data_IF_039697533149
#
_entry.id   IF_039697533149
#
_cell.length_a   1.000
_cell.length_b   1.000
_cell.length_c   1.000
_cell.angle_alpha   90.00
_cell.angle_beta   90.00
_cell.angle_gamma   90.00
#
_symmetry.space_group_name_H-M   'P 1'
#
loop_
_entity.id
_entity.type
_entity.pdbx_description
1 polymer ?
#
# COMPACT_ATOMS: atom_id res chain seq x y z
N UNK A 1 -12.12 52.54 39.87
CA UNK A 1 -10.68 51.55 40.08
C UNK A 1 -11.19 49.81 39.96
N UNK A 2 -12.48 49.20 40.15
CA UNK A 2 -12.81 48.29 40.00
C UNK A 2 -13.34 47.97 38.32
N UNK A 3 -12.74 48.32 37.22
CA UNK A 3 -13.31 48.41 35.97
C UNK A 3 -12.14 48.19 35.22
N UNK A 4 -10.94 48.54 35.85
CA UNK A 4 -9.60 48.82 35.34
C UNK A 4 -9.01 47.49 36.09
N UNK A 5 -9.07 46.65 37.09
CA UNK A 5 -8.66 45.85 37.32
C UNK A 5 -9.02 44.55 36.34
N UNK A 6 -10.48 44.43 36.22
CA UNK A 6 -11.07 43.43 35.74
C UNK A 6 -10.86 43.74 34.08
N UNK A 7 -10.00 44.17 33.27
CA UNK A 7 -9.62 44.84 31.99
C UNK A 7 -7.97 44.21 32.14
N UNK A 8 -7.59 44.55 33.19
CA UNK A 8 -5.92 43.96 33.36
C UNK A 8 -5.86 42.57 33.17
N UNK A 9 -7.12 41.67 34.10
CA UNK A 9 -6.79 40.64 34.15
C UNK A 9 -7.50 39.33 33.07
N UNK A 10 -8.23 40.27 32.23
CA UNK A 10 -8.33 39.66 31.00
C UNK A 10 -7.44 39.31 29.92
N UNK A 11 -6.60 40.70 29.98
CA UNK A 11 -5.44 40.37 29.49
C UNK A 11 -4.58 39.24 29.59
N UNK A 12 -4.43 39.66 31.39
CA UNK A 12 -3.14 38.37 31.16
C UNK A 12 -3.86 37.33 31.08
N UNK A 13 -4.92 36.81 30.94
CA UNK A 13 -6.11 35.51 30.76
C UNK A 13 -5.84 35.38 28.95
N UNK A 14 -5.77 35.86 28.51
CA UNK A 14 -5.50 36.21 26.59
C UNK A 14 -4.15 36.11 26.65
N UNK A 15 -2.86 36.46 27.16
CA UNK A 15 -1.84 36.31 27.41
C UNK A 15 -1.05 34.29 27.35
N UNK A 16 -1.81 34.11 28.45
CA UNK A 16 -1.86 32.60 29.33
C UNK A 16 -2.34 32.08 28.19
N UNK A 17 -3.98 32.17 27.64
CA UNK A 17 -3.93 31.14 26.82
C UNK A 17 -3.42 31.15 25.48
N UNK A 18 -2.25 32.38 25.08
CA UNK A 18 -1.85 32.10 23.64
C UNK A 18 -0.54 31.48 24.22
N UNK A 19 -0.04 31.90 25.07
CA UNK A 19 1.30 30.57 25.24
C UNK A 19 1.35 29.78 25.44
N UNK A 20 -0.05 29.25 26.20
CA UNK A 20 -0.52 27.54 25.93
C UNK A 20 -0.68 26.81 24.59
N UNK A 21 -1.23 27.68 23.63
CA UNK A 21 -1.49 27.43 22.26
C UNK A 21 -0.26 27.32 21.52
N UNK A 22 0.48 28.38 21.99
CA UNK A 22 2.25 28.50 21.28
C UNK A 22 2.88 27.05 21.89
N UNK A 23 2.93 26.69 23.09
CA UNK A 23 3.71 25.29 23.59
C UNK A 23 3.19 24.50 23.14
N UNK A 24 1.68 24.23 22.96
CA UNK A 24 1.11 22.81 22.43
C UNK A 24 1.28 22.40 21.26
N UNK A 25 1.89 23.51 20.43
CA UNK A 25 1.84 23.74 19.15
C UNK A 25 3.29 23.74 18.95
N UNK A 26 4.16 23.65 19.23
CA UNK A 26 5.27 22.88 19.91
C UNK A 26 5.53 21.60 19.90
N UNK A 27 5.22 21.03 21.02
CA UNK A 27 4.76 20.08 21.52
C UNK A 27 4.54 19.29 20.40
N UNK A 28 3.67 19.18 19.61
CA UNK A 28 3.03 18.73 18.36
C UNK A 28 4.00 18.36 17.39
N UNK A 29 4.73 19.46 17.40
CA UNK A 29 5.49 19.54 16.08
C UNK A 29 6.65 18.43 16.53
N UNK A 30 7.10 18.73 17.80
CA UNK A 30 8.32 17.94 18.29
C UNK A 30 8.03 16.22 18.22
N UNK A 31 6.97 15.90 18.63
CA UNK A 31 6.41 14.79 18.69
C UNK A 31 6.29 14.15 16.90
N UNK A 32 5.80 14.63 16.56
CA UNK A 32 5.75 14.90 14.47
C UNK A 32 6.99 14.75 13.75
N UNK A 33 7.73 15.62 14.31
CA UNK A 33 9.44 15.09 14.11
C UNK A 33 10.37 14.19 14.51
N UNK A 34 9.91 13.53 15.92
CA UNK A 34 10.32 12.79 16.34
C UNK A 34 10.10 11.50 15.51
N UNK A 35 8.99 11.35 15.44
CA UNK A 35 7.44 10.07 14.91
C UNK A 35 8.21 9.67 12.80
N UNK A 36 8.63 10.96 12.42
CA UNK A 36 9.08 11.56 11.05
C UNK A 36 10.64 10.27 10.81
N UNK A 37 11.72 10.55 12.13
CA UNK A 37 12.78 10.33 12.29
C UNK A 37 12.67 8.83 12.61
N UNK A 38 12.03 8.57 13.63
CA UNK A 38 12.28 6.92 14.07
C UNK A 38 11.34 6.31 12.63
N UNK A 39 10.62 6.63 12.11
CA UNK A 39 9.83 5.99 11.05
C UNK A 39 11.23 5.71 9.63
N UNK A 40 11.92 6.98 9.32
CA UNK A 40 12.92 6.49 8.48
C UNK A 40 13.65 5.39 8.68
N UNK A 41 14.37 5.92 10.40
CA UNK A 41 15.77 4.90 10.92
C UNK A 41 15.00 3.28 10.37
N UNK A 42 13.36 3.31 11.08
CA UNK A 42 12.96 1.86 11.08
C UNK A 42 12.86 1.37 9.51
N UNK A 43 12.25 2.11 8.54
CA UNK A 43 12.62 2.20 6.73
C UNK A 43 14.26 1.80 6.63
N UNK A 44 14.92 2.02 7.19
CA UNK A 44 16.26 2.38 6.73
C UNK A 44 17.11 0.52 7.08
N UNK A 45 16.64 0.19 8.62
CA UNK A 45 16.58 -0.70 8.83
C UNK A 45 16.09 -2.08 8.10
N UNK A 46 15.00 -2.09 8.41
CA UNK A 46 14.18 -2.86 7.01
C UNK A 46 14.85 -3.29 5.73
N UNK A 47 15.19 -2.04 5.12
CA UNK A 47 16.26 -2.21 3.97
C UNK A 47 17.65 -2.92 3.82
N UNK A 48 18.19 -2.92 4.89
CA UNK A 48 19.27 -3.50 5.59
C UNK A 48 19.14 -4.69 5.92
N UNK A 49 18.40 -5.07 6.68
CA UNK A 49 17.87 -6.56 6.99
C UNK A 49 17.34 -6.89 5.52
N UNK A 50 16.80 -6.82 4.76
CA UNK A 50 15.77 -7.25 3.56
C UNK A 50 17.29 -7.63 2.68
N UNK A 51 18.57 -6.18 2.07
CA UNK A 51 19.58 -6.62 1.82
C UNK A 51 20.48 -8.08 2.28
N UNK A 52 20.76 -8.18 3.44
CA UNK A 52 21.43 -8.95 4.05
C UNK A 52 20.74 -10.62 4.14
N UNK A 53 19.25 -10.69 4.32
CA UNK A 53 18.63 -11.75 4.24
C UNK A 53 18.59 -12.18 2.56
N UNK A 54 18.84 -11.30 1.61
CA UNK A 54 18.88 -11.91 0.18
C UNK A 54 20.51 -11.98 -0.42
N UNK A 55 21.54 -11.69 0.79
CA UNK A 55 22.38 -12.69 0.38
C UNK A 55 22.67 -13.46 0.86
N UNK A 56 21.79 -14.15 2.21
CA UNK A 56 21.56 -15.04 2.86
C UNK A 56 21.27 -16.23 1.81
N UNK A 57 19.97 -16.15 0.99
CA UNK A 57 19.69 -16.57 0.37
C UNK A 57 20.48 -17.05 -0.85
N UNK A 58 20.91 -16.39 -1.43
CA UNK A 58 22.00 -16.44 -2.51
C UNK A 58 22.95 -17.36 -2.10
N UNK A 59 23.55 -17.18 -1.25
CA UNK A 59 24.66 -18.44 -0.57
C UNK A 59 23.69 -19.57 -0.53
N UNK A 60 22.91 -19.97 0.04
CA UNK A 60 21.83 -21.10 0.20
C UNK A 60 21.81 -21.84 -1.16
N UNK A 61 21.28 -20.98 -2.40
CA UNK A 61 21.11 -21.41 -3.85
C UNK A 61 22.34 -21.74 -4.53
N UNK A 62 23.98 -21.28 -4.26
CA UNK A 62 24.82 -21.74 -4.62
C UNK A 62 24.94 -22.65 -4.52
N UNK A 63 24.57 -23.18 -2.97
CA UNK A 63 24.99 -24.34 -2.69
C UNK A 63 24.36 -25.31 -3.11
N UNK A 64 22.88 -25.56 -3.18
CA UNK A 64 22.45 -26.17 -3.84
C UNK A 64 22.20 -26.95 -5.39
N UNK A 65 23.32 -25.56 -5.78
CA UNK A 65 23.83 -25.82 -7.39
C UNK A 65 24.82 -26.74 -7.67
N UNK A 66 25.29 -26.80 -6.39
CA UNK A 66 27.33 -27.79 -6.42
C UNK A 66 26.36 -28.97 -6.24
N UNK A 67 25.07 -29.35 -5.43
CA UNK A 67 25.18 -30.58 -5.05
C UNK A 67 24.46 -31.59 -6.31
N UNK A 68 23.52 -30.67 -7.08
CA UNK A 68 22.86 -31.13 -8.50
C UNK A 68 23.74 -31.92 -9.43
N UNK A 69 25.32 -31.57 -9.09
CA UNK A 69 25.75 -31.94 -10.49
C UNK A 69 27.02 -33.75 -10.54
N UNK A 70 26.72 -34.00 -9.37
CA UNK A 70 26.95 -35.57 -9.01
C UNK A 70 26.25 -36.44 -9.39
N UNK A 71 25.16 -36.95 -9.57
CA UNK A 71 23.88 -37.82 -9.52
C UNK A 71 23.70 -38.25 -10.86
N UNK A 72 24.48 -37.75 -12.35
CA UNK A 72 24.47 -38.33 -13.91
C UNK A 72 25.45 -38.82 -14.10
N UNK A 73 25.83 -39.91 -13.66
CA UNK A 73 26.26 -40.87 -14.22
C UNK A 73 26.76 -42.45 -14.66
N UNK A 74 25.59 -42.47 -15.41
CA UNK A 74 25.77 -43.73 -16.24
C UNK A 74 24.36 -43.53 -17.32
N UNK A 75 24.45 -44.45 -18.38
CA UNK A 75 24.27 -45.22 -19.55
C UNK A 75 23.91 -44.55 -20.64
N UNK A 76 24.31 -44.97 -21.66
CA UNK A 76 23.91 -44.07 -22.86
C UNK A 76 23.44 -44.42 -24.07
N UNK A 77 22.56 -43.66 -25.27
CA UNK A 77 22.74 -43.54 -26.47
C UNK A 77 22.12 -42.73 -27.67
N UNK A 78 22.50 -42.41 -28.81
CA UNK A 78 22.41 -41.10 -29.28
C UNK A 78 21.09 -41.30 -30.64
N UNK A 79 21.38 -40.18 -31.15
CA UNK A 79 20.16 -40.37 -32.37
C UNK A 79 18.51 -39.96 -32.39
N UNK A 80 18.32 -38.72 -32.73
CA UNK A 80 18.55 -38.07 -34.29
C UNK A 80 17.95 -35.96 -33.78
N UNK A 81 18.54 -35.43 -34.45
CA UNK A 81 18.65 -33.94 -34.57
C UNK A 81 17.21 -33.42 -35.35
N UNK A 82 16.21 -32.71 -35.07
CA UNK A 82 15.39 -31.57 -35.53
C UNK A 82 16.04 -30.57 -35.09
N UNK A 83 17.03 -29.76 -35.89
CA UNK A 83 17.57 -28.15 -35.47
C UNK A 83 16.43 -27.51 -36.14
N UNK A 84 15.14 -26.52 -35.35
CA UNK A 84 14.87 -25.02 -35.99
C UNK A 84 14.32 -23.84 -34.61
N UNK A 85 15.74 -23.11 -34.58
CA UNK A 85 15.60 -21.97 -33.79
C UNK A 85 15.46 -21.27 -32.71
N UNK A 86 16.48 -20.63 -32.24
CA UNK A 86 16.29 -19.87 -31.69
C UNK A 86 16.13 -19.72 -30.10
N UNK A 87 17.46 -19.59 -29.61
CA UNK A 87 17.60 -18.39 -28.05
C UNK A 87 16.68 -18.68 -26.73
N UNK A 88 16.38 -19.02 -26.00
CA UNK A 88 15.97 -19.05 -24.72
C UNK A 88 16.30 -19.43 -23.81
N UNK A 89 17.51 -18.85 -22.83
CA UNK A 89 17.84 -19.61 -21.56
C UNK A 89 16.48 -20.48 -20.49
N UNK A 90 16.19 -21.51 -20.84
CA UNK A 90 15.47 -22.33 -19.92
C UNK A 90 15.92 -22.40 -18.89
N UNK A 91 15.76 -20.93 -18.13
CA UNK A 91 15.71 -21.05 -16.27
C UNK A 91 14.32 -20.48 -16.43
N UNK A 92 13.93 -21.95 -16.08
CA UNK A 92 12.75 -22.12 -15.61
C UNK A 92 12.92 -21.51 -13.86
N UNK A 93 12.71 -20.43 -14.48
CA UNK A 93 12.80 -19.01 -13.20
C UNK A 93 11.77 -19.01 -12.38
N UNK A 94 11.50 -20.72 -11.33
CA UNK A 94 10.95 -20.99 -10.14
C UNK A 94 11.40 -19.64 -9.20
N UNK A 95 11.71 -17.94 -9.53
CA UNK A 95 11.39 -17.11 -9.35
C UNK A 95 9.57 -16.34 -9.40
N UNK A 96 8.77 -17.55 -9.22
CA UNK A 96 7.50 -17.70 -8.41
C UNK A 96 7.69 -17.71 -6.84
N UNK A 97 8.89 -16.62 -6.61
CA UNK A 97 9.42 -16.56 -5.47
C UNK A 97 8.50 -15.23 -4.70
N UNK A 98 7.26 -15.94 -3.34
CA UNK A 98 6.92 -15.48 -2.61
C UNK A 98 5.88 -14.31 -2.61
N UNK A 99 5.95 -13.24 -4.14
CA UNK A 99 4.64 -12.56 -3.90
C UNK A 99 3.10 -13.21 -4.61
N UNK A 100 3.24 -14.13 -4.87
CA UNK A 100 2.59 -14.96 -5.89
C UNK A 100 0.85 -15.15 -4.40
N UNK A 101 1.25 -14.51 -3.34
CA UNK A 101 0.06 -14.77 -2.73
C UNK A 101 -0.25 -13.55 -1.74
N UNK A 102 -0.22 -12.23 -2.35
CA UNK A 102 -0.75 -10.96 -2.25
C UNK A 102 -1.94 -10.99 -2.37
N UNK A 103 -3.23 -11.16 -2.07
CA UNK A 103 -4.43 -11.43 -2.70
C UNK A 103 -5.15 -9.89 -2.49
N UNK A 104 -5.54 -9.42 -3.56
CA UNK A 104 -6.13 -8.13 -3.55
C UNK A 104 -7.48 -7.85 -3.08
N UNK A 105 -7.37 -7.12 -1.94
CA UNK A 105 -8.44 -7.39 -0.62
C UNK A 105 -9.73 -6.58 -1.34
N UNK A 106 -10.78 -7.50 -1.11
CA UNK A 106 -12.18 -7.64 -1.15
C UNK A 106 -12.79 -6.22 -0.69
N UNK A 107 -14.05 -6.05 -1.02
CA UNK A 107 -14.91 -4.80 -0.54
C UNK A 107 -16.53 -5.12 -0.57
N UNK A 108 -16.88 -5.18 0.70
CA UNK A 108 -18.13 -5.31 0.47
C UNK A 108 -19.48 -4.05 1.20
N UNK A 109 -18.10 -2.97 1.32
CA UNK A 109 -18.90 -1.61 1.92
C UNK A 109 -18.47 -1.17 3.39
N UNK A 110 -17.65 -2.60 4.49
CA UNK A 110 -17.65 -2.15 5.72
C UNK A 110 -15.98 -2.20 5.86
N UNK A 111 -15.31 -1.28 6.59
CA UNK A 111 -14.15 -0.74 7.06
C UNK A 111 -13.38 -0.18 5.91
N UNK A 112 -13.87 1.05 5.71
CA UNK A 112 -13.67 1.58 4.42
C UNK A 112 -11.95 2.12 4.77
N UNK A 113 -11.67 2.37 5.88
CA UNK A 113 -9.68 3.06 6.15
C UNK A 113 -9.38 1.82 5.94
N UNK A 114 -9.39 0.82 6.73
CA UNK A 114 -8.78 -0.34 6.69
C UNK A 114 -8.62 -1.19 5.64
N UNK A 115 -9.96 -0.71 4.69
CA UNK A 115 -9.73 -1.66 3.48
C UNK A 115 -8.72 -0.65 2.48
N UNK A 116 -9.16 0.74 2.40
CA UNK A 116 -8.24 1.81 1.55
C UNK A 116 -6.88 1.49 1.88
N UNK A 117 -6.65 1.44 3.11
CA UNK A 117 -5.03 0.99 3.20
C UNK A 117 -4.25 -0.16 2.86
N UNK A 118 -5.21 -1.17 2.58
CA UNK A 118 -4.81 -2.38 2.33
C UNK A 118 -4.74 -2.19 0.67
N UNK A 119 -5.66 -1.53 0.34
CA UNK A 119 -5.39 -1.24 -1.15
C UNK A 119 -4.13 -0.53 -1.52
N UNK A 120 -3.84 0.73 -1.10
CA UNK A 120 -2.60 1.57 -1.09
C UNK A 120 -1.52 0.71 -0.76
N UNK A 121 -1.30 -0.14 -0.06
CA UNK A 121 0.02 -0.99 0.01
C UNK A 121 -0.08 -1.77 -1.02
N UNK A 122 -1.30 -2.61 -1.39
CA UNK A 122 -1.05 -3.40 -3.50
C UNK A 122 -0.54 -3.14 -4.33
N UNK A 123 -1.04 -1.83 -4.40
CA UNK A 123 -0.73 -0.55 -5.60
C UNK A 123 0.67 -0.44 -5.21
N UNK A 124 1.38 -0.22 -4.24
CA UNK A 124 3.00 0.28 -3.89
C UNK A 124 3.25 -0.89 -4.22
N UNK A 125 3.22 -1.84 -4.05
CA UNK A 125 4.28 -3.67 -3.79
C UNK A 125 3.62 -4.23 -5.62
N UNK A 126 2.94 -4.06 -5.87
CA UNK A 126 2.34 -4.88 -7.54
C UNK A 126 2.68 -3.22 -8.83
N UNK A 127 3.50 -2.23 -8.18
CA UNK A 127 3.62 -1.27 -9.07
C UNK A 127 2.51 -0.53 -9.83
N UNK A 128 0.61 -0.80 -9.51
CA UNK A 128 0.37 -0.60 -10.13
C UNK A 128 -0.42 0.42 -10.62
N UNK A 129 -0.34 1.09 -12.50
CA UNK A 129 -0.47 2.10 -12.81
C UNK A 129 -1.69 2.86 -12.69
N UNK A 130 -1.86 4.32 -12.63
CA UNK A 130 -2.87 4.93 -12.12
C UNK A 130 -3.95 5.00 -12.71
N UNK A 131 -4.05 4.81 -14.05
CA UNK A 131 -5.51 4.43 -14.92
C UNK A 131 -5.93 3.03 -15.13
N UNK A 132 -4.96 2.18 -14.11
CA UNK A 132 -5.88 0.77 -13.72
C UNK A 132 -6.08 0.67 -12.45
N UNK A 133 -5.63 1.59 -11.35
CA UNK A 133 -6.23 1.62 -9.94
C UNK A 133 -7.84 1.15 -10.13
N UNK A 134 -8.52 1.97 -10.22
CA UNK A 134 -10.31 1.99 -10.46
C UNK A 134 -10.38 0.52 -10.67
N UNK A 135 -9.76 -0.09 -12.26
CA UNK A 135 -10.61 -1.04 -13.29
C UNK A 135 -9.70 -2.02 -12.46
N UNK A 136 -9.12 -2.34 -11.36
CA UNK A 136 -8.63 -3.65 -10.43
C UNK A 136 -9.60 -3.36 -9.58
N UNK A 137 -9.55 -2.26 -8.59
CA UNK A 137 -10.47 -2.02 -7.33
C UNK A 137 -12.08 -2.74 -7.83
N UNK A 138 -12.70 -2.38 -9.62
CA UNK A 138 -13.66 -2.64 -9.49
C UNK A 138 -14.42 -4.18 -9.57
N UNK A 139 -13.28 -5.06 -10.04
CA UNK A 139 -13.41 -6.48 -10.25
C UNK A 139 -13.52 -7.19 -8.73
N UNK A 140 -13.03 -6.23 -7.63
CA UNK A 140 -12.57 -6.70 -5.77
C UNK A 140 -13.95 -6.20 -4.96
N UNK A 141 -15.11 -5.61 -5.28
CA UNK A 141 -16.00 -5.12 -4.91
C UNK A 141 -17.43 -6.34 -4.85
N UNK A 142 -17.74 -6.14 -3.54
CA UNK A 142 -18.97 -7.15 -3.35
C UNK A 142 -19.63 -6.01 -2.37
N UNK A 143 -21.21 -7.37 -2.63
CA UNK A 143 -22.34 -6.61 -1.88
C UNK A 143 -22.80 -5.33 -2.14
N UNK A 144 -22.54 -4.34 -1.03
CA UNK A 144 -23.77 -3.33 -1.37
C UNK A 144 -22.71 -2.35 -2.21
N UNK A 145 -20.92 -2.45 -2.29
CA UNK A 145 -20.49 -1.71 -2.77
C UNK A 145 -20.04 -2.14 -4.00
N UNK A 146 -20.12 -3.36 -4.51
CA UNK A 146 -20.67 -3.14 -6.12
C UNK A 146 -21.76 -2.83 -6.71
N UNK A 147 -22.66 -2.60 -5.82
CA UNK A 147 -24.08 -2.26 -6.36
C UNK A 147 -24.05 -0.70 -6.65
N UNK A 148 -23.68 0.11 -5.89
CA UNK A 148 -23.04 1.33 -5.45
C UNK A 148 -22.53 2.01 -6.77
N UNK A 149 -21.25 0.83 -6.61
CA UNK A 149 -20.44 0.96 -8.73
C UNK A 149 -21.28 0.84 -9.23
N UNK A 150 -22.33 0.25 -10.09
CA UNK A 150 -23.11 -0.12 -10.78
C UNK A 150 -23.64 1.55 -10.88
N UNK A 151 -24.10 1.92 -10.14
CA UNK A 151 -25.14 3.08 -9.72
C UNK A 151 -24.12 3.94 -10.36
N UNK A 152 -22.95 4.39 -9.78
CA UNK A 152 -21.74 5.38 -9.94
C UNK A 152 -21.65 4.96 -11.64
N UNK A 153 -21.22 4.08 -12.17
CA UNK A 153 -20.99 3.86 -13.36
C UNK A 153 -22.32 4.55 -14.43
N UNK A 154 -23.72 4.68 -14.71
CA UNK A 154 -24.75 4.78 -14.40
C UNK A 154 -24.67 6.25 -14.66
N UNK A 155 -25.04 7.32 -13.88
CA UNK A 155 -24.72 8.26 -13.40
C UNK A 155 -23.48 8.91 -14.29
N UNK A 156 -22.49 8.25 -14.27
CA UNK A 156 -21.36 9.17 -15.19
C UNK A 156 -21.10 8.49 -16.57
N UNK A 157 -20.31 9.42 -17.72
CA UNK A 157 -20.16 9.34 -18.70
C UNK A 157 -19.44 7.98 -18.82
N UNK A 158 -20.47 7.12 -19.95
CA UNK A 158 -19.93 5.95 -20.40
C UNK A 158 -18.16 6.21 -20.76
N UNK A 159 -16.82 6.07 -20.82
CA UNK A 159 -15.66 6.18 -21.01
C UNK A 159 -14.80 7.10 -20.28
N UNK A 160 -15.12 7.73 -19.38
CA UNK A 160 -14.17 8.05 -18.46
C UNK A 160 -13.61 6.93 -17.77
N UNK A 161 -12.01 7.86 -18.02
CA UNK A 161 -11.17 6.99 -16.81
C UNK A 161 -11.49 7.90 -15.48
N UNK A 162 -11.43 6.94 -14.43
CA UNK A 162 -11.67 7.38 -12.84
C UNK A 162 -9.99 7.88 -12.69
N UNK A 163 -9.48 9.07 -12.25
CA UNK A 163 -8.50 9.19 -11.46
C UNK A 163 -8.94 8.47 -10.04
N UNK A 164 -7.55 7.42 -9.33
CA UNK A 164 -8.03 6.70 -8.26
C UNK A 164 -8.72 7.81 -7.14
N UNK A 165 -7.89 9.20 -6.71
CA UNK A 165 -8.70 10.21 -6.12
C UNK A 165 -10.14 10.26 -5.99
N UNK A 166 -10.33 10.48 -7.43
CA UNK A 166 -11.47 10.70 -7.46
C UNK A 166 -12.92 9.65 -7.28
N UNK A 167 -12.22 8.65 -7.23
CA UNK A 167 -12.89 7.07 -7.10
C UNK A 167 -13.46 7.24 -5.41
N UNK A 168 -12.32 7.50 -4.70
CA UNK A 168 -11.84 7.00 -3.10
C UNK A 168 -13.19 8.45 -2.54
N UNK A 169 -13.04 9.51 -3.14
CA UNK A 169 -13.64 10.93 -2.68
C UNK A 169 -15.24 10.62 -2.61
N UNK A 170 -15.47 10.07 -3.84
CA UNK A 170 -16.71 9.25 -4.18
C UNK A 170 -17.12 8.25 -3.35
N UNK A 171 -16.63 6.98 -3.13
CA UNK A 171 -16.64 6.09 -2.36
C UNK A 171 -16.89 6.59 -0.72
N UNK A 172 -15.94 7.67 -0.31
CA UNK A 172 -15.81 8.13 1.13
C UNK A 172 -17.75 8.85 1.32
N UNK A 173 -18.03 10.02 0.24
CA UNK A 173 -18.61 10.35 0.20
C UNK A 173 -20.01 10.00 0.40
N UNK A 174 -20.27 8.86 -0.37
CA UNK A 174 -21.42 7.28 -0.55
C UNK A 174 -21.63 6.84 0.98
N UNK A 175 -20.20 6.22 1.10
CA UNK A 175 -20.33 5.40 2.49
C UNK A 175 -20.95 5.95 4.28
N UNK A 176 -20.13 7.55 4.21
CA UNK A 176 -20.55 8.14 4.84
C UNK A 176 -22.16 9.02 4.71
N UNK A 177 -22.79 9.20 3.95
CA UNK A 177 -24.04 9.45 3.30
C UNK A 177 -25.16 8.25 4.29
N UNK A 178 -24.68 6.89 3.56
CA UNK A 178 -25.24 5.94 4.01
C UNK A 178 -25.33 5.50 5.04
N UNK A 179 -24.38 5.66 6.43
CA UNK A 179 -24.03 5.44 7.84
C UNK A 179 -25.24 6.41 8.13
N UNK A 180 -25.06 8.00 7.67
CA UNK A 180 -26.10 8.58 8.34
C UNK A 180 -27.32 8.73 8.23
N UNK A 181 -27.69 8.47 7.08
CA UNK A 181 -29.48 7.92 6.99
C UNK A 181 -30.00 6.92 7.55
N UNK A 182 -29.27 6.41 8.33
CA UNK A 182 -29.45 5.15 9.22
C UNK A 182 -29.42 5.39 10.77
N UNK A 183 -28.97 6.78 11.15
CA UNK A 183 -29.29 6.93 12.67
C UNK A 183 -29.74 8.25 12.53
#
# INVERSE_FOLDING_TARGET
MANTSKKQDLKDLESLMREIDEKHSKSIQEVREQNLKSMEEVKQEVREQTLKSMEEIKLLISGIALQNTEVQSHTQSPVMANSSGILGAGWNSSVSSHYSKIEFPRFDGIGLVEWLFKVEQFFEIDHTLEPNKVKMVSIHLEGKALHWYKAFLNMKDRGKVYVWKEFVEALTHVLVSMLLMVL
#
